data_IF_837683521752
#
_entry.id   IF_837683521752
#
_cell.length_a   1.000
_cell.length_b   1.000
_cell.length_c   1.000
_cell.angle_alpha   90.00
_cell.angle_beta   90.00
_cell.angle_gamma   90.00
#
_symmetry.space_group_name_H-M   'P 1'
#
loop_
_entity.id
_entity.type
_entity.pdbx_description
1 polymer ?
#
# COMPACT_ATOMS: atom_id res chain seq x y z
N UNK A 1 5.88 26.59 5.52
CA UNK A 1 6.99 25.64 6.10
C UNK A 1 6.36 24.03 5.84
N UNK A 2 7.26 24.07 5.12
CA UNK A 2 7.69 22.48 4.47
C UNK A 2 7.93 21.09 4.90
N UNK A 3 7.12 20.39 4.74
CA UNK A 3 6.96 19.27 5.60
C UNK A 3 8.59 18.17 5.66
N UNK A 4 8.80 18.83 4.53
CA UNK A 4 10.79 18.30 4.54
C UNK A 4 11.59 18.94 5.57
N UNK A 5 11.52 19.73 5.93
CA UNK A 5 12.00 20.95 6.95
C UNK A 5 11.84 20.17 8.45
N UNK A 6 10.14 19.37 8.90
CA UNK A 6 9.97 18.82 10.29
C UNK A 6 10.33 17.67 9.82
N UNK A 7 10.31 17.02 8.80
CA UNK A 7 10.55 15.45 8.86
C UNK A 7 12.05 15.19 9.07
N UNK A 8 13.11 16.33 8.44
CA UNK A 8 14.64 16.34 9.09
C UNK A 8 14.89 16.76 10.13
N UNK A 9 14.21 16.73 10.88
CA UNK A 9 13.84 18.05 12.29
C UNK A 9 13.81 16.55 13.33
N UNK A 10 13.00 16.21 12.94
CA UNK A 10 12.16 14.93 13.85
C UNK A 10 13.24 13.35 13.17
N UNK A 11 13.86 13.24 12.64
CA UNK A 11 15.08 12.75 12.67
C UNK A 11 16.15 12.65 13.54
N UNK A 12 15.89 14.04 13.89
CA UNK A 12 17.19 13.88 14.85
C UNK A 12 16.69 14.12 16.07
N UNK A 13 15.41 13.91 16.49
CA UNK A 13 14.77 13.58 17.83
C UNK A 13 14.84 12.05 18.17
N UNK A 14 15.42 11.24 18.04
CA UNK A 14 15.87 9.85 18.19
C UNK A 14 14.30 8.66 18.36
N UNK A 15 13.53 9.46 17.26
CA UNK A 15 12.26 8.66 17.28
C UNK A 15 12.08 7.38 17.26
N UNK A 16 11.39 6.51 17.46
CA UNK A 16 11.22 5.34 17.20
C UNK A 16 10.14 5.01 15.54
N UNK A 17 9.37 5.62 16.01
CA UNK A 17 7.97 5.89 14.58
C UNK A 17 7.91 7.40 14.19
N UNK A 18 7.78 7.01 12.80
CA UNK A 18 7.67 8.29 12.39
C UNK A 18 6.29 8.22 10.90
N UNK A 19 5.81 9.21 11.18
CA UNK A 19 4.37 9.34 10.62
C UNK A 19 4.62 10.30 9.57
N UNK A 20 5.17 10.28 8.30
CA UNK A 20 5.53 11.26 7.19
C UNK A 20 3.52 11.48 6.26
N UNK A 21 2.95 12.56 6.00
CA UNK A 21 1.93 12.96 6.09
C UNK A 21 1.68 11.98 4.03
N UNK A 22 1.51 12.86 2.98
CA UNK A 22 1.55 12.35 1.93
C UNK A 22 3.02 12.07 0.93
N UNK A 23 2.98 10.85 0.21
CA UNK A 23 4.43 10.59 -0.33
C UNK A 23 3.98 11.21 -1.58
N UNK A 24 3.92 12.74 -1.71
CA UNK A 24 3.90 13.60 -2.87
C UNK A 24 4.64 13.36 -3.67
N UNK A 25 6.39 14.22 -3.13
CA UNK A 25 7.34 14.69 -4.27
C UNK A 25 8.64 14.17 -3.82
N UNK A 26 9.35 13.52 -5.08
CA UNK A 26 10.81 12.98 -4.47
C UNK A 26 11.82 12.95 -3.56
N UNK A 27 11.83 14.11 -3.11
CA UNK A 27 11.92 14.67 -1.54
C UNK A 27 11.86 13.70 -0.83
N UNK A 28 10.47 13.89 -0.20
CA UNK A 28 10.14 13.47 0.66
C UNK A 28 9.49 11.97 0.91
N UNK A 29 9.56 11.23 -0.58
CA UNK A 29 10.11 9.78 -0.40
C UNK A 29 11.37 9.34 -0.39
N UNK A 30 12.60 10.03 -0.58
CA UNK A 30 13.66 9.53 -0.23
C UNK A 30 13.69 9.86 1.07
N UNK A 31 13.28 10.77 1.69
CA UNK A 31 14.01 10.74 3.32
C UNK A 31 12.90 9.56 3.68
N UNK A 32 11.89 9.49 3.77
CA UNK A 32 11.01 7.84 4.28
C UNK A 32 11.66 6.85 4.03
N UNK A 33 11.95 6.44 3.28
CA UNK A 33 12.89 5.43 2.19
C UNK A 33 13.89 5.42 3.46
N UNK A 34 15.09 6.43 3.45
CA UNK A 34 16.39 6.54 4.55
C UNK A 34 15.58 6.46 5.66
N UNK A 35 14.83 6.82 6.25
CA UNK A 35 14.22 6.70 7.46
C UNK A 35 13.91 4.78 8.01
N UNK A 36 13.11 4.44 6.69
CA UNK A 36 12.65 2.83 7.01
C UNK A 36 14.24 2.28 7.40
N UNK A 37 14.92 2.77 5.96
CA UNK A 37 16.13 1.46 5.86
C UNK A 37 17.12 1.79 7.22
N UNK A 38 17.23 2.99 7.88
CA UNK A 38 17.65 3.20 9.29
C UNK A 38 16.95 2.44 10.56
N UNK A 39 16.19 1.88 10.47
CA UNK A 39 15.51 0.98 11.60
C UNK A 39 14.55 1.97 12.39
N UNK A 40 13.88 2.92 11.71
CA UNK A 40 12.50 3.60 12.21
C UNK A 40 11.32 3.05 11.56
N UNK A 41 10.19 2.74 11.97
CA UNK A 41 8.64 2.68 12.11
C UNK A 41 8.51 3.84 11.06
N UNK A 42 8.15 3.79 9.79
CA UNK A 42 7.60 5.27 9.45
C UNK A 42 6.30 4.60 8.85
N UNK A 43 5.77 5.65 9.55
CA UNK A 43 4.03 5.42 8.56
C UNK A 43 3.79 6.68 7.26
N UNK A 44 3.26 6.16 5.88
CA UNK A 44 3.35 7.16 5.53
C UNK A 44 1.80 6.97 4.71
N UNK A 45 1.25 7.92 3.71
CA UNK A 45 0.23 7.96 3.10
C UNK A 45 0.17 8.28 1.46
N UNK A 46 -0.22 7.27 0.34
CA UNK A 46 -0.10 7.55 -1.35
C UNK A 46 -1.18 7.12 -1.80
N UNK A 47 -2.47 8.20 -2.61
CA UNK A 47 -3.09 8.61 -3.14
C UNK A 47 -3.09 7.10 -4.26
N UNK A 48 -3.22 6.10 -4.32
CA UNK A 48 -3.07 4.91 -5.31
C UNK A 48 -4.69 4.02 -4.61
N UNK A 49 -4.95 3.10 -6.08
CA UNK A 49 -6.33 2.49 -5.57
C UNK A 49 -5.52 0.66 -5.42
N UNK A 50 -4.58 0.64 -4.96
CA UNK A 50 -3.78 -1.09 -5.01
C UNK A 50 -2.09 -0.99 -4.28
N UNK A 51 -2.23 -2.13 -3.76
CA UNK A 51 -0.82 -2.43 -3.00
C UNK A 51 0.17 -2.13 -4.43
N UNK A 52 -0.24 -3.17 -5.39
CA UNK A 52 0.54 -2.83 -6.44
C UNK A 52 0.92 -1.59 -7.13
N UNK A 53 -0.38 -1.03 -7.11
CA UNK A 53 0.01 0.63 -8.10
C UNK A 53 0.62 1.62 -6.73
N UNK A 54 0.68 1.24 -5.20
CA UNK A 54 1.60 2.13 -4.19
C UNK A 54 3.09 2.06 -5.06
N UNK A 55 3.49 0.28 -4.63
CA UNK A 55 4.76 0.82 -5.07
C UNK A 55 5.02 0.61 -6.54
N UNK A 56 4.29 0.64 -7.47
CA UNK A 56 5.08 1.40 -8.61
C UNK A 56 4.79 2.73 -8.76
N UNK A 57 4.44 3.80 -8.18
CA UNK A 57 4.10 4.90 -7.53
C UNK A 57 5.15 5.75 -7.07
N UNK A 58 5.52 4.88 -6.10
CA UNK A 58 6.24 5.20 -5.16
C UNK A 58 7.91 5.13 -6.31
N UNK A 59 8.10 3.97 -7.10
CA UNK A 59 9.27 4.32 -7.86
C UNK A 59 9.58 5.27 -8.91
N UNK A 60 8.08 5.37 -9.32
CA UNK A 60 8.47 6.14 -10.80
C UNK A 60 8.54 7.51 -10.67
N UNK A 61 8.60 8.27 -9.30
CA UNK A 61 8.94 9.75 -9.04
C UNK A 61 10.48 9.35 -9.38
N UNK A 62 11.40 8.71 -9.54
CA UNK A 62 12.48 9.06 -9.46
C UNK A 62 13.10 8.69 -10.95
N UNK A 63 14.03 9.36 -11.60
CA UNK A 63 15.12 9.44 -12.76
C UNK A 63 15.70 7.95 -13.01
N UNK A 64 15.15 7.47 -13.93
CA UNK A 64 15.24 5.58 -14.83
C UNK A 64 16.86 5.39 -13.74
N UNK A 65 18.08 6.05 -13.50
CA UNK A 65 19.24 5.50 -12.99
C UNK A 65 18.64 5.44 -11.74
N UNK A 66 18.34 5.51 -11.24
CA UNK A 66 17.79 5.46 -9.58
C UNK A 66 16.72 4.47 -8.77
N UNK A 67 16.14 4.30 -10.42
CA UNK A 67 15.14 2.81 -9.63
C UNK A 67 15.54 1.89 -9.41
N UNK A 68 16.18 1.26 -9.78
CA UNK A 68 17.00 0.19 -9.26
C UNK A 68 17.49 -0.29 -7.98
N UNK A 69 18.13 0.95 -7.47
CA UNK A 69 18.05 1.28 -5.85
C UNK A 69 17.32 1.90 -5.09
N UNK A 70 16.00 2.23 -5.50
CA UNK A 70 15.23 2.39 -5.13
C UNK A 70 13.97 1.34 -4.62
N UNK A 71 14.30 0.46 -5.88
CA UNK A 71 13.81 -0.79 -5.56
C UNK A 71 14.28 -1.71 -4.89
N UNK A 72 15.45 -1.64 -4.39
CA UNK A 72 16.26 -2.49 -4.07
C UNK A 72 15.81 -1.90 -2.23
N UNK A 73 15.98 -0.96 -1.84
CA UNK A 73 15.97 0.33 -0.34
C UNK A 73 14.30 0.16 -0.23
N UNK A 74 13.15 0.03 -0.92
CA UNK A 74 12.16 -0.37 -0.98
C UNK A 74 11.50 -1.52 -0.24
N UNK A 75 12.37 -2.60 -1.28
CA UNK A 75 12.26 -3.96 -1.54
C UNK A 75 12.39 -4.39 0.34
N UNK A 76 13.41 -4.04 0.87
CA UNK A 76 13.99 -4.10 2.26
C UNK A 76 13.65 -3.65 3.55
N UNK A 77 13.11 -2.32 3.11
CA UNK A 77 12.10 -1.22 4.07
C UNK A 77 10.99 -1.63 4.28
N UNK A 78 10.03 -2.47 3.41
CA UNK A 78 8.45 -2.28 3.35
C UNK A 78 8.01 -3.86 4.22
N UNK A 79 7.23 -2.75 5.18
CA UNK A 79 6.46 -3.74 5.99
C UNK A 79 5.05 -4.18 5.63
N UNK A 80 4.15 -3.68 5.21
CA UNK A 80 2.61 -3.64 4.41
C UNK A 80 2.43 -2.55 3.83
N UNK A 81 1.85 -2.55 2.59
CA UNK A 81 0.70 -1.66 1.88
C UNK A 81 -0.65 -2.02 2.37
N UNK A 82 -1.80 -1.18 2.47
CA UNK A 82 -3.09 -1.26 3.14
C UNK A 82 -4.03 -0.36 2.32
N UNK A 83 -4.27 -0.26 0.69
CA UNK A 83 -5.15 0.21 0.17
C UNK A 83 -6.59 0.89 0.78
N UNK A 84 -7.48 0.97 0.96
CA UNK A 84 -8.90 1.65 1.54
C UNK A 84 -9.86 2.17 0.65
N UNK A 85 -10.80 1.62 0.38
CA UNK A 85 -12.01 2.36 -0.40
C UNK A 85 -13.20 2.57 0.44
N UNK A 86 -13.94 3.13 0.81
CA UNK A 86 -14.77 3.78 1.76
C UNK A 86 -15.92 3.56 0.36
N UNK A 87 -16.99 2.89 1.15
CA UNK A 87 -18.59 2.52 0.14
C UNK A 87 -19.68 2.55 0.68
N UNK A 88 -20.55 2.33 0.31
CA UNK A 88 -22.12 2.84 0.78
C UNK A 88 -22.20 1.26 1.78
N UNK A 89 -22.86 1.39 2.96
CA UNK A 89 -23.20 0.33 3.80
C UNK A 89 -24.56 -0.21 3.43
N UNK A 90 -25.30 -1.31 3.89
CA UNK A 90 -26.46 -1.65 4.08
C UNK A 90 -26.57 -1.08 5.60
N UNK A 91 -28.23 -0.15 5.49
CA UNK A 91 -28.83 0.52 6.66
C UNK A 91 -28.19 1.90 6.59
N UNK A 92 -27.07 2.04 6.21
CA UNK A 92 -26.97 3.76 5.71
C UNK A 92 -25.40 3.69 6.26
N UNK A 93 -25.04 4.79 6.47
CA UNK A 93 -23.22 5.01 6.81
C UNK A 93 -22.26 4.93 5.63
N UNK A 94 -20.79 4.45 5.84
CA UNK A 94 -19.91 3.94 4.86
C UNK A 94 -19.10 2.59 5.69
N UNK A 95 -18.49 1.72 4.87
CA UNK A 95 -17.86 0.58 5.29
C UNK A 95 -16.70 0.34 4.49
N UNK A 96 -15.35 0.63 5.47
CA UNK A 96 -14.30 -0.11 4.68
C UNK A 96 -13.94 -1.18 3.68
N UNK A 97 -13.55 -0.96 2.78
CA UNK A 97 -12.85 -2.50 1.94
C UNK A 97 -11.38 -2.40 2.03
N UNK A 98 -10.73 -2.90 2.20
CA UNK A 98 -9.64 -3.52 2.14
C UNK A 98 -8.60 -4.10 1.63
N UNK A 99 -7.51 -3.88 0.52
CA UNK A 99 -6.29 -4.70 0.18
C UNK A 99 -5.40 -4.50 0.54
N UNK A 100 -4.78 -5.83 1.32
CA UNK A 100 -3.72 -5.78 2.29
C UNK A 100 -2.46 -6.56 1.39
N UNK A 101 -1.04 -6.34 1.91
CA UNK A 101 -0.19 -6.63 1.00
C UNK A 101 0.85 -6.39 1.98
N UNK A 102 1.54 -7.87 2.56
CA UNK A 102 2.66 -7.93 3.27
C UNK A 102 3.77 -8.17 2.75
N UNK A 103 5.14 -7.84 3.19
CA UNK A 103 6.32 -7.24 2.70
C UNK A 103 7.19 -8.93 3.05
N UNK A 104 6.82 -9.74 2.35
CA UNK A 104 7.31 -11.24 2.46
C UNK A 104 8.27 -11.04 1.48
N UNK A 105 9.12 -12.11 2.41
CA UNK A 105 10.70 -12.54 0.51
C UNK A 105 9.92 -12.32 -0.44
N UNK A 106 8.44 -13.32 -0.85
CA UNK A 106 7.96 -12.86 -2.20
C UNK A 106 8.19 -11.94 -3.02
N UNK A 107 7.24 -11.21 -2.25
CA UNK A 107 6.72 -9.86 -2.33
C UNK A 107 7.71 -8.77 -2.58
N UNK A 108 8.97 -8.87 -1.08
CA UNK A 108 10.37 -8.25 -1.85
C UNK A 108 10.67 -8.60 -2.75
N UNK A 109 11.15 -10.00 -3.41
CA UNK A 109 11.91 -10.21 -4.70
C UNK A 109 11.12 -9.64 -5.80
N UNK A 110 9.43 -9.79 -6.23
CA UNK A 110 8.92 -8.98 -7.34
C UNK A 110 9.14 -7.89 -7.18
N UNK A 111 9.09 -6.87 -6.21
CA UNK A 111 9.98 -5.21 -6.14
C UNK A 111 11.41 -5.36 -6.60
N UNK A 112 12.18 -6.21 -6.72
CA UNK A 112 13.47 -6.32 -6.87
C UNK A 112 13.50 -6.56 -8.24
N UNK A 113 12.70 -7.43 -8.51
CA UNK A 113 12.41 -7.88 -9.96
C UNK A 113 12.09 -7.00 -11.45
N UNK A 114 11.23 -6.12 -10.89
CA UNK A 114 9.83 -5.19 -11.48
C UNK A 114 8.32 -6.12 -12.39
N UNK A 115 8.32 -7.08 -10.95
CA UNK A 115 7.53 -8.14 -11.21
C UNK A 115 5.91 -7.18 -10.47
N UNK A 116 5.38 -5.97 -10.79
CA UNK A 116 4.55 -5.90 -10.00
C UNK A 116 3.19 -6.11 -10.23
N UNK A 117 2.77 -6.78 -11.80
CA UNK A 117 1.82 -7.21 -12.35
C UNK A 117 1.79 -8.94 -11.52
N UNK A 118 2.71 -9.24 -10.62
CA UNK A 118 2.64 -10.70 -10.59
C UNK A 118 1.96 -10.23 -8.63
N UNK A 119 2.43 -9.63 -8.15
CA UNK A 119 1.59 -8.71 -6.39
C UNK A 119 0.47 -9.34 -6.40
N UNK A 120 -0.24 -9.20 -7.32
CA UNK A 120 -1.95 -9.87 -7.22
C UNK A 120 -2.25 -11.12 -6.73
N UNK A 121 -1.54 -12.42 -7.42
CA UNK A 121 -1.68 -13.15 -7.30
C UNK A 121 -1.20 -13.77 -5.80
N UNK A 122 0.57 -12.97 -5.41
CA UNK A 122 0.71 -13.34 -4.15
C UNK A 122 0.14 -13.17 -3.50
N UNK A 123 -0.86 -11.80 -3.27
CA UNK A 123 -1.71 -11.04 -2.23
C UNK A 123 -2.69 -12.19 -2.51
N UNK A 124 -3.52 -12.88 -2.76
CA UNK A 124 -4.46 -13.44 -3.51
C UNK A 124 -4.31 -14.80 -2.24
N UNK A 125 -2.96 -15.05 -2.44
CA UNK A 125 -2.31 -16.74 -1.73
C UNK A 125 -2.06 -16.63 -0.49
N UNK A 126 -1.46 -15.30 0.06
CA UNK A 126 -1.11 -15.29 0.93
C UNK A 126 -2.04 -14.81 2.20
N UNK A 127 -2.92 -15.39 2.06
CA UNK A 127 -4.01 -15.24 3.22
C UNK A 127 -3.58 -15.57 4.66
N UNK A 128 -2.93 -16.88 4.98
CA UNK A 128 -2.44 -17.21 5.88
C UNK A 128 -1.11 -16.13 6.54
N UNK A 129 -0.61 -15.43 5.78
CA UNK A 129 -0.09 -14.27 6.67
C UNK A 129 -0.57 -12.96 6.60
N UNK A 130 -2.16 -12.81 6.87
CA UNK A 130 -2.78 -11.78 6.83
C UNK A 130 -2.81 -10.72 5.83
N UNK A 131 -2.66 -11.63 4.12
CA UNK A 131 -3.08 -11.04 3.00
C UNK A 131 -3.84 -11.20 2.46
N UNK A 132 -4.93 -9.95 1.59
CA UNK A 132 -6.32 -10.14 1.47
C UNK A 132 -6.17 -9.06 -0.04
N UNK A 133 -7.34 -9.61 -1.12
CA UNK A 133 -7.11 -9.02 -2.15
C UNK A 133 -8.64 -8.08 -1.62
N UNK A 134 -8.23 -6.87 -2.79
CA UNK A 134 -9.63 -6.26 -2.31
C UNK A 134 -11.19 -7.15 -2.83
N UNK A 135 -11.20 -7.78 -3.68
CA UNK A 135 -12.13 -8.44 -4.29
C UNK A 135 -12.69 -9.67 -3.31
N UNK A 136 -11.65 -10.34 -2.09
CA UNK A 136 -11.71 -11.27 -1.36
C UNK A 136 -12.33 -10.25 -0.30
N UNK A 137 -12.04 -8.82 0.24
CA UNK A 137 -12.51 -8.50 1.36
C UNK A 137 -14.02 -7.86 0.54
N UNK A 138 -14.56 -7.20 -0.54
CA UNK A 138 -15.91 -7.27 -1.17
C UNK A 138 -16.38 -8.37 -1.13
N UNK A 139 -15.98 -9.82 -0.92
CA UNK A 139 -16.92 -10.66 -1.14
C UNK A 139 -17.45 -11.59 0.04
N UNK A 140 -16.39 -11.02 1.57
CA UNK A 140 -17.23 -11.02 2.78
C UNK A 140 -17.74 -9.86 3.37
N UNK A 141 -17.74 -8.58 2.92
CA UNK A 141 -18.46 -7.61 2.87
C UNK A 141 -19.99 -8.22 2.62
N UNK A 142 -19.95 -8.52 1.30
CA UNK A 142 -21.29 -8.82 0.47
C UNK A 142 -22.02 -10.62 1.26
N UNK A 143 -21.31 -11.21 1.84
CA UNK A 143 -21.75 -12.34 2.24
C UNK A 143 -22.44 -11.98 3.70
N UNK A 144 -21.91 -11.37 4.30
CA UNK A 144 -21.92 -10.75 5.84
C UNK A 144 -23.23 -9.68 5.44
N UNK A 145 -23.45 -9.32 4.45
CA UNK A 145 -25.06 -8.57 4.00
C UNK A 145 -24.45 -6.92 4.67
N UNK A 146 -23.38 -6.49 4.80
CA UNK A 146 -22.72 -5.75 4.93
C UNK A 146 -23.06 -4.58 3.79
N UNK A 147 -22.53 -5.22 2.49
CA UNK A 147 -22.71 -4.63 1.51
C UNK A 147 -23.10 -5.23 0.18
N UNK A 148 -24.27 -4.00 -1.02
CA UNK A 148 -25.22 -4.89 -1.83
C UNK A 148 -23.96 -5.46 -3.00
N UNK A 149 -24.20 -6.70 -3.84
CA UNK A 149 -23.88 -6.99 -5.06
C UNK A 149 -23.40 -5.88 -5.97
N UNK A 150 -24.52 -4.84 -6.17
CA UNK A 150 -24.41 -4.04 -7.62
C UNK A 150 -23.41 -2.93 -6.78
N UNK A 151 -23.48 -2.50 -5.39
CA UNK A 151 -22.69 -1.89 -4.33
C UNK A 151 -20.91 -1.86 -4.59
N UNK A 152 -20.61 -3.53 -4.49
CA UNK A 152 -19.17 -4.55 -4.26
C UNK A 152 -18.61 -3.82 -6.02
N UNK A 153 -19.77 -4.18 -6.43
CA UNK A 153 -19.15 -4.23 -8.25
C UNK A 153 -18.40 -3.58 -8.49
N UNK A 154 -19.08 -2.16 -8.08
CA UNK A 154 -18.55 -0.75 -8.81
C UNK A 154 -16.99 -0.31 -7.95
N UNK A 155 -16.29 -1.35 -7.15
CA UNK A 155 -14.94 -1.28 -6.61
C UNK A 155 -14.17 -2.52 -7.00
N UNK A 156 -14.90 -4.01 -7.58
CA UNK A 156 -14.00 -5.16 -7.87
C UNK A 156 -13.33 -4.99 -9.23
N UNK A 157 -12.31 -5.17 -8.99
CA UNK A 157 -11.02 -5.93 -9.97
C UNK A 157 -12.10 -6.63 -10.98
N UNK A 158 -12.23 -8.14 -10.34
CA UNK A 158 -12.78 -8.95 -11.08
C UNK A 158 -14.35 -9.14 -10.65
N UNK A 159 -15.04 -7.94 -11.73
CA UNK A 159 -16.81 -7.66 -11.65
C UNK A 159 -17.81 -9.27 -11.25
N UNK A 160 -17.25 -10.29 -12.13
CA UNK A 160 -18.16 -11.34 -12.61
C UNK A 160 -18.10 -12.42 -11.04
N UNK A 161 -17.23 -11.66 -10.06
CA UNK A 161 -17.56 -12.35 -8.91
C UNK A 161 -18.89 -12.00 -7.64
N UNK A 162 -19.65 -10.94 -8.67
CA UNK A 162 -20.49 -10.28 -8.06
C UNK A 162 -22.03 -10.18 -8.82
N UNK A 163 -22.09 -10.84 -10.16
CA UNK A 163 -23.05 -11.55 -10.67
C UNK A 163 -24.36 -11.78 -10.16
#
# INVERSE_FOLDING_TARGET
HGSNEALRSALREDPDYILVGELRDLETIRLALTAAETGHLVFATVHTSSAAKTIDRIIDVFPAGEKPMVRSMLSESLRAVISQSLMKKVGGCRTAAHEIMVGIPAIRNLIREDKVAQMYSSIQTGQNVGMQTLDQCLQDLTKRGLVTKPQAREYAKDKRLFD
#
